data_IF_181179409738
#
_entry.id   IF_181179409738
#
_cell.length_a   1.000
_cell.length_b   1.000
_cell.length_c   1.000
_cell.angle_alpha   90.00
_cell.angle_beta   90.00
_cell.angle_gamma   90.00
#
_symmetry.space_group_name_H-M   'P 1'
#
loop_
_entity.id
_entity.type
_entity.pdbx_description
1 polymer ?
#
# COMPACT_ATOMS: atom_id res chain seq x y z
N UNK A 1 -10.65 -32.38 -56.06
CA UNK A 1 -9.25 -32.64 -56.71
C UNK A 1 -8.70 -31.48 -56.85
N UNK A 2 -7.40 -31.44 -56.36
CA UNK A 2 -6.71 -31.89 -55.37
C UNK A 2 -5.77 -31.04 -54.33
N UNK A 3 -5.47 -32.12 -52.99
CA UNK A 3 -4.63 -31.31 -52.01
C UNK A 3 -3.07 -31.10 -52.48
N UNK A 4 -2.41 -30.16 -51.73
CA UNK A 4 -1.13 -30.57 -51.54
C UNK A 4 -0.49 -28.95 -50.61
N UNK A 5 -0.45 -29.02 -49.42
CA UNK A 5 0.61 -29.28 -48.64
C UNK A 5 1.78 -27.87 -48.23
N UNK A 6 1.07 -27.73 -46.91
CA UNK A 6 1.56 -26.57 -46.52
C UNK A 6 3.32 -27.01 -45.73
N UNK A 7 4.12 -26.04 -45.67
CA UNK A 7 5.05 -26.92 -44.99
C UNK A 7 5.63 -25.84 -43.73
N UNK A 8 5.77 -27.17 -42.90
CA UNK A 8 6.24 -26.35 -41.62
C UNK A 8 7.29 -25.57 -41.59
N UNK A 9 7.16 -24.53 -40.36
CA UNK A 9 8.32 -23.46 -40.42
C UNK A 9 9.19 -23.60 -39.65
N UNK A 10 9.31 -24.56 -39.06
CA UNK A 10 10.57 -24.83 -37.84
C UNK A 10 11.56 -25.64 -38.05
N UNK A 11 12.45 -26.11 -38.94
CA UNK A 11 13.33 -27.12 -38.46
C UNK A 11 14.81 -26.67 -37.88
N UNK A 12 14.73 -26.20 -36.85
CA UNK A 12 15.71 -25.58 -35.77
C UNK A 12 15.42 -26.00 -34.39
N UNK A 13 14.26 -26.65 -33.54
CA UNK A 13 14.54 -27.63 -32.59
C UNK A 13 14.21 -28.87 -32.63
N UNK A 14 14.75 -28.93 -33.87
CA UNK A 14 15.12 -30.78 -33.77
C UNK A 14 16.74 -31.03 -33.37
N UNK A 15 17.31 -30.15 -33.07
CA UNK A 15 18.81 -30.01 -32.69
C UNK A 15 18.94 -29.93 -31.39
N UNK A 16 18.24 -29.65 -29.87
CA UNK A 16 18.58 -29.65 -28.92
C UNK A 16 18.20 -30.65 -27.91
N UNK A 17 17.92 -31.83 -28.67
CA UNK A 17 17.38 -33.02 -27.70
C UNK A 17 18.54 -33.89 -27.90
N UNK A 18 19.80 -33.80 -28.68
CA UNK A 18 20.79 -34.31 -28.77
C UNK A 18 22.41 -34.18 -27.34
N UNK A 19 22.31 -34.40 -26.68
CA UNK A 19 23.88 -35.26 -25.71
C UNK A 19 23.34 -35.22 -24.17
N UNK A 20 22.67 -35.87 -24.35
CA UNK A 20 23.01 -36.68 -22.92
C UNK A 20 24.01 -38.34 -23.35
N UNK A 21 24.99 -38.22 -22.56
CA UNK A 21 25.86 -39.25 -22.39
C UNK A 21 25.80 -40.90 -23.53
N UNK A 22 26.03 -41.16 -24.84
CA UNK A 22 26.25 -42.75 -25.25
C UNK A 22 27.49 -43.28 -24.73
N UNK A 23 28.24 -42.50 -23.86
CA UNK A 23 29.30 -43.39 -22.89
C UNK A 23 29.17 -44.62 -21.68
N UNK A 24 27.79 -45.11 -21.54
CA UNK A 24 27.64 -45.53 -20.25
C UNK A 24 27.95 -46.67 -20.49
N UNK A 25 27.23 -47.26 -21.72
CA UNK A 25 27.20 -48.81 -21.75
C UNK A 25 28.44 -49.13 -23.11
N UNK A 26 29.80 -48.99 -22.38
CA UNK A 26 30.69 -49.21 -23.52
C UNK A 26 31.50 -50.62 -22.56
N UNK A 27 31.43 -50.44 -21.23
CA UNK A 27 31.55 -51.52 -19.78
C UNK A 27 30.46 -52.86 -20.03
N UNK A 28 31.31 -53.87 -20.55
CA UNK A 28 30.39 -55.07 -20.32
C UNK A 28 31.05 -55.46 -18.59
N UNK A 29 29.81 -55.09 -17.94
CA UNK A 29 29.46 -55.82 -16.69
C UNK A 29 28.75 -55.03 -16.13
N UNK A 30 27.46 -55.33 -15.89
CA UNK A 30 26.33 -55.11 -15.00
C UNK A 30 26.33 -53.75 -13.50
N UNK A 31 27.24 -52.89 -13.71
CA UNK A 31 27.68 -52.51 -12.54
C UNK A 31 26.44 -50.75 -12.82
N UNK A 32 26.07 -50.43 -13.63
CA UNK A 32 25.18 -49.42 -13.99
C UNK A 32 23.75 -49.11 -13.21
N UNK A 33 23.75 -48.25 -11.96
CA UNK A 33 22.84 -48.23 -11.02
C UNK A 33 21.34 -48.76 -11.32
N UNK A 34 21.38 -47.93 -12.69
CA UNK A 34 20.10 -48.09 -13.84
C UNK A 34 19.57 -49.48 -14.32
N UNK A 35 20.67 -49.89 -14.60
CA UNK A 35 20.12 -51.30 -14.92
C UNK A 35 19.92 -52.15 -13.89
N UNK A 36 20.88 -52.21 -12.41
CA UNK A 36 19.98 -52.96 -11.45
C UNK A 36 18.90 -52.85 -10.67
N UNK A 37 18.08 -51.78 -11.37
CA UNK A 37 16.79 -50.94 -11.31
C UNK A 37 16.05 -51.72 -11.81
N UNK A 38 16.23 -52.31 -13.03
CA UNK A 38 15.55 -52.92 -14.05
C UNK A 38 14.98 -51.68 -15.60
N UNK A 39 15.96 -50.79 -15.54
CA UNK A 39 15.29 -49.71 -16.51
C UNK A 39 16.18 -49.81 -17.35
N UNK A 40 15.10 -49.98 -18.35
CA UNK A 40 15.41 -49.51 -20.03
C UNK A 40 16.20 -48.22 -19.91
N UNK A 41 17.32 -48.16 -20.92
CA UNK A 41 17.42 -46.83 -21.37
C UNK A 41 16.83 -46.04 -22.56
N UNK A 42 15.66 -46.52 -23.18
CA UNK A 42 15.01 -45.78 -23.79
C UNK A 42 14.24 -44.95 -23.07
N UNK A 43 13.73 -43.40 -22.83
CA UNK A 43 13.57 -42.26 -22.39
C UNK A 43 12.51 -42.93 -21.86
N UNK A 44 11.89 -43.69 -20.87
CA UNK A 44 10.82 -43.99 -20.67
C UNK A 44 10.50 -42.56 -19.53
N UNK A 45 9.71 -42.13 -20.03
CA UNK A 45 8.43 -41.17 -19.05
C UNK A 45 7.78 -41.56 -17.98
N UNK A 46 8.50 -41.54 -16.97
CA UNK A 46 7.64 -42.52 -15.80
C UNK A 46 6.65 -41.66 -15.30
N UNK A 47 5.74 -42.08 -15.00
CA UNK A 47 4.59 -41.34 -14.15
C UNK A 47 4.05 -41.71 -12.77
N UNK A 48 3.73 -40.97 -11.57
CA UNK A 48 3.69 -41.54 -10.71
C UNK A 48 2.44 -42.25 -10.77
N UNK A 49 1.82 -43.36 -10.44
CA UNK A 49 0.76 -44.05 -10.57
C UNK A 49 0.11 -44.01 -9.43
N UNK A 50 -1.55 -43.24 -8.87
CA UNK A 50 -1.70 -42.75 -7.58
C UNK A 50 -2.25 -44.04 -6.77
N UNK A 51 -2.84 -45.07 -7.60
CA UNK A 51 -2.92 -46.33 -7.06
C UNK A 51 -2.15 -47.82 -7.01
N UNK A 52 -1.35 -47.42 -7.54
CA UNK A 52 0.25 -48.17 -6.88
C UNK A 52 0.99 -47.65 -6.00
N UNK A 53 1.15 -46.27 -5.79
CA UNK A 53 1.85 -45.39 -4.56
C UNK A 53 3.35 -45.61 -5.31
N UNK A 54 3.61 -45.64 -6.68
CA UNK A 54 4.82 -45.82 -7.29
C UNK A 54 4.93 -45.57 -8.64
N UNK A 55 6.33 -44.80 -9.26
CA UNK A 55 6.29 -44.78 -10.41
C UNK A 55 6.27 -46.01 -11.29
N UNK A 56 5.46 -45.52 -12.32
CA UNK A 56 5.34 -46.49 -13.64
C UNK A 56 5.75 -46.08 -15.04
N UNK A 57 6.01 -46.64 -15.77
CA UNK A 57 6.51 -46.13 -17.13
C UNK A 57 5.06 -45.94 -17.73
N UNK A 58 5.04 -45.25 -18.57
CA UNK A 58 4.00 -44.20 -19.49
C UNK A 58 3.05 -45.26 -20.07
N UNK A 59 3.70 -46.41 -20.67
CA UNK A 59 2.74 -47.43 -21.33
C UNK A 59 2.12 -48.14 -19.78
N UNK A 60 2.28 -48.24 -19.02
CA UNK A 60 1.46 -49.05 -17.78
C UNK A 60 0.73 -47.93 -16.97
N UNK A 61 0.79 -46.69 -17.50
CA UNK A 61 -0.16 -45.64 -16.70
C UNK A 61 -1.04 -45.55 -17.76
N UNK A 62 -1.37 -45.62 -18.73
CA UNK A 62 -2.50 -45.35 -19.48
C UNK A 62 -3.11 -46.89 -19.42
N UNK A 63 -2.95 -47.50 -18.84
CA UNK A 63 -4.02 -49.02 -18.85
C UNK A 63 -4.46 -48.64 -17.52
N UNK A 64 -4.50 -48.06 -16.51
CA UNK A 64 -5.00 -48.02 -14.99
C UNK A 64 -6.25 -46.47 -15.04
N UNK A 65 -6.29 -45.65 -16.09
CA UNK A 65 -7.38 -44.85 -16.15
C UNK A 65 -8.23 -44.95 -16.27
N UNK A 66 -8.55 -46.16 -16.90
CA UNK A 66 -9.77 -46.76 -17.16
C UNK A 66 -11.31 -47.10 -16.25
N UNK A 67 -10.75 -46.39 -15.10
CA UNK A 67 -12.09 -46.71 -14.24
C UNK A 67 -12.77 -45.04 -14.05
N UNK A 68 -11.90 -44.03 -14.05
CA UNK A 68 -12.31 -42.72 -14.20
C UNK A 68 -11.57 -41.91 -15.30
N UNK A 69 -11.99 -41.77 -16.82
CA UNK A 69 -11.29 -41.02 -17.61
C UNK A 69 -11.32 -39.50 -17.80
N UNK A 70 -11.87 -39.18 -16.62
CA UNK A 70 -11.74 -37.44 -16.56
C UNK A 70 -10.74 -37.41 -14.89
N UNK A 71 -10.22 -38.43 -14.30
CA UNK A 71 -9.85 -38.05 -13.15
C UNK A 71 -8.33 -37.30 -13.57
N UNK A 72 -7.84 -35.72 -13.71
CA UNK A 72 -7.00 -34.97 -13.56
C UNK A 72 -6.01 -35.22 -12.50
N UNK A 73 -4.46 -34.95 -12.41
CA UNK A 73 -3.97 -35.28 -11.45
C UNK A 73 -3.25 -34.08 -11.17
N UNK A 74 -3.08 -33.34 -9.82
CA UNK A 74 -2.66 -32.54 -9.54
C UNK A 74 -0.99 -31.72 -9.98
N UNK A 75 -1.32 -30.49 -10.55
CA UNK A 75 -0.30 -30.21 -11.08
C UNK A 75 0.70 -29.53 -10.54
N UNK A 76 0.59 -29.38 -8.82
CA UNK A 76 1.39 -28.69 -8.29
C UNK A 76 2.43 -29.35 -8.28
N UNK A 77 3.84 -28.67 -8.40
CA UNK A 77 4.94 -29.25 -7.73
C UNK A 77 5.40 -28.71 -6.45
N UNK A 78 6.47 -29.94 -5.55
CA UNK A 78 7.27 -29.63 -4.29
C UNK A 78 7.99 -28.62 -4.33
N UNK A 79 8.72 -27.29 -3.79
CA UNK A 79 9.17 -26.74 -3.91
C UNK A 79 10.28 -27.08 -2.98
N UNK A 80 10.03 -27.80 -1.90
CA UNK A 80 11.48 -28.03 -1.09
C UNK A 80 11.21 -30.01 -0.70
N UNK A 81 11.98 -31.00 -0.96
CA UNK A 81 12.46 -31.99 -0.61
C UNK A 81 12.43 -32.81 0.58
N UNK A 82 12.61 -31.85 1.86
CA UNK A 82 12.56 -31.77 3.50
C UNK A 82 11.98 -32.46 4.26
N UNK A 83 10.57 -33.08 3.52
CA UNK A 83 9.52 -33.39 3.97
C UNK A 83 8.55 -34.72 3.39
N UNK A 84 9.53 -35.85 3.08
CA UNK A 84 8.84 -37.15 2.34
C UNK A 84 9.42 -37.73 1.80
N UNK A 85 8.98 -38.76 0.53
CA UNK A 85 9.72 -39.12 -0.44
C UNK A 85 9.70 -38.70 -1.81
N UNK A 86 8.93 -37.28 -1.87
CA UNK A 86 9.18 -36.67 -2.87
C UNK A 86 10.69 -35.84 -3.27
N UNK A 87 11.35 -35.56 -4.27
CA UNK A 87 11.71 -34.02 -4.38
C UNK A 87 12.05 -32.97 -4.97
N UNK A 88 12.52 -32.41 -4.30
CA UNK A 88 12.38 -30.55 -5.00
C UNK A 88 11.98 -30.74 -6.64
N UNK A 89 10.64 -29.87 -7.28
CA UNK A 89 10.25 -30.05 -8.49
C UNK A 89 9.74 -31.11 -9.27
N UNK A 90 9.46 -32.54 -8.15
CA UNK A 90 8.40 -33.23 -8.51
C UNK A 90 6.67 -33.09 -8.11
N UNK A 91 6.22 -33.60 -8.81
CA UNK A 91 4.89 -33.69 -9.18
C UNK A 91 4.08 -33.50 -7.70
N UNK A 92 3.05 -33.70 -7.44
CA UNK A 92 2.33 -33.62 -6.45
C UNK A 92 2.16 -35.24 -6.39
N UNK A 93 1.77 -35.80 -7.52
CA UNK A 93 1.21 -37.30 -7.60
C UNK A 93 -0.36 -37.55 -7.38
N UNK A 94 -0.80 -37.07 -6.57
CA UNK A 94 -2.48 -36.92 -6.42
C UNK A 94 -2.75 -36.78 -7.25
N UNK A 95 -4.36 -37.21 -7.27
CA UNK A 95 -5.58 -36.61 -7.88
C UNK A 95 -6.03 -35.40 -7.89
N UNK A 96 -6.34 -34.76 -8.58
CA UNK A 96 -6.86 -32.79 -8.60
C UNK A 96 -8.37 -33.28 -7.99
N UNK A 97 -8.58 -32.74 -6.90
CA UNK A 97 -9.72 -32.19 -6.51
C UNK A 97 -10.78 -31.01 -6.56
N UNK A 98 -9.95 -29.57 -7.36
CA UNK A 98 -9.60 -28.35 -7.22
C UNK A 98 -9.11 -27.76 -8.32
N UNK A 99 -9.35 -26.96 -8.68
CA UNK A 99 -9.11 -25.56 -9.91
C UNK A 99 -8.49 -24.29 -9.84
N UNK A 100 -7.21 -23.88 -9.84
CA UNK A 100 -7.19 -22.21 -9.78
C UNK A 100 -6.55 -21.89 -11.41
N UNK A 101 -7.66 -21.41 -11.81
CA UNK A 101 -7.65 -20.49 -12.87
C UNK A 101 -8.04 -22.53 -13.90
N UNK A 102 -7.29 -22.40 -15.06
CA UNK A 102 -7.18 -23.31 -15.62
C UNK A 102 -6.34 -24.73 -14.92
N UNK A 103 -5.83 -24.67 -13.90
CA UNK A 103 -4.57 -25.45 -13.72
C UNK A 103 -5.18 -26.33 -12.52
N UNK A 104 -5.58 -28.22 -12.43
CA UNK A 104 -5.95 -28.56 -11.69
C UNK A 104 -4.80 -28.98 -10.25
N UNK A 105 -5.83 -29.06 -9.16
CA UNK A 105 -4.75 -29.31 -8.49
C UNK A 105 -5.83 -30.26 -7.48
N UNK A 106 -4.85 -30.65 -6.26
CA UNK A 106 -5.76 -31.50 -5.24
C UNK A 106 -5.80 -30.44 -4.10
N UNK A 107 -6.46 -30.88 -3.06
CA UNK A 107 -6.77 -29.95 -1.95
C UNK A 107 -6.15 -29.94 -0.90
N UNK A 108 -5.35 -30.08 -1.05
CA UNK A 108 -4.00 -29.43 -0.07
C UNK A 108 -2.76 -28.71 -1.01
N UNK A 109 -2.50 -28.55 -1.99
CA UNK A 109 -2.13 -27.86 -2.66
C UNK A 109 -3.35 -26.35 -3.16
N UNK A 110 -3.98 -26.70 -3.31
CA UNK A 110 -5.27 -25.67 -3.67
C UNK A 110 -5.65 -24.74 -1.72
N UNK A 111 -5.69 -25.48 -0.73
CA UNK A 111 -5.25 -24.69 0.54
C UNK A 111 -4.11 -23.80 0.69
N UNK A 112 -3.37 -24.44 0.50
CA UNK A 112 -2.27 -23.88 0.61
C UNK A 112 -1.49 -22.91 -0.15
N UNK A 113 -2.16 -22.46 -1.63
CA UNK A 113 -2.30 -21.79 -2.49
C UNK A 113 -3.42 -20.43 -1.99
N UNK A 114 -4.82 -21.04 -1.78
CA UNK A 114 -5.59 -20.13 -0.82
C UNK A 114 -4.90 -19.33 0.18
N UNK A 115 -3.92 -19.98 1.03
CA UNK A 115 -3.56 -18.97 2.08
C UNK A 115 -2.86 -18.27 1.78
N UNK A 116 -1.37 -18.59 0.96
CA UNK A 116 -0.58 -17.61 0.51
C UNK A 116 -1.36 -16.38 -0.48
N UNK A 117 -2.44 -16.35 -0.95
CA UNK A 117 -3.14 -15.54 -1.16
C UNK A 117 -3.45 -14.70 -0.66
N UNK A 118 -4.40 -14.89 0.60
CA UNK A 118 -5.01 -14.34 1.59
C UNK A 118 -4.09 -13.56 2.63
N UNK A 119 -2.59 -14.05 2.49
CA UNK A 119 -1.23 -13.54 3.48
C UNK A 119 -0.65 -12.79 2.40
N UNK A 120 -0.45 -12.80 0.97
CA UNK A 120 0.14 -11.56 0.39
C UNK A 120 -1.05 -10.19 -0.03
N UNK A 121 -2.33 -10.79 -0.20
CA UNK A 121 -3.09 -9.50 0.28
C UNK A 121 -3.50 -8.63 1.10
N UNK A 122 -3.23 -9.68 2.47
CA UNK A 122 -3.44 -8.92 3.54
C UNK A 122 -1.94 -7.84 3.71
N UNK A 123 -0.80 -8.53 3.43
CA UNK A 123 0.61 -7.76 3.02
C UNK A 123 0.60 -6.91 2.34
N UNK A 124 -0.03 -6.52 1.16
CA UNK A 124 -0.23 -5.50 0.17
C UNK A 124 -1.29 -4.83 0.58
N UNK A 125 -2.44 -4.72 1.44
CA UNK A 125 -3.03 -3.52 2.17
C UNK A 125 -2.30 -3.29 2.94
N UNK A 126 -1.44 -3.78 3.82
CA UNK A 126 -0.81 -3.03 5.45
C UNK A 126 0.07 -2.42 4.41
N UNK A 127 0.40 -3.08 3.61
CA UNK A 127 1.55 -1.69 3.08
C UNK A 127 1.45 -0.73 1.85
N UNK A 128 -0.21 -0.35 1.65
CA UNK A 128 -1.00 0.49 0.89
C UNK A 128 -1.38 1.35 2.32
N UNK A 129 -1.69 1.04 3.25
CA UNK A 129 -1.68 1.53 4.31
C UNK A 129 -0.87 2.24 4.73
N UNK A 130 0.46 1.61 5.36
CA UNK A 130 1.75 2.25 5.65
C UNK A 130 1.94 3.52 4.95
N UNK A 131 1.81 3.00 3.35
CA UNK A 131 1.81 4.36 2.17
C UNK A 131 1.36 5.29 2.54
N UNK A 132 0.11 4.97 2.09
CA UNK A 132 -1.41 6.11 2.46
C UNK A 132 -1.15 6.73 3.94
N UNK A 133 -0.85 6.48 4.65
CA UNK A 133 -0.53 7.03 6.01
C UNK A 133 0.62 7.62 6.27
N UNK A 134 1.63 7.22 5.45
CA UNK A 134 3.10 8.02 5.35
C UNK A 134 3.17 9.16 4.23
N UNK A 135 2.17 9.17 3.63
CA UNK A 135 1.93 10.46 2.63
C UNK A 135 0.77 11.37 3.66
N UNK A 136 0.27 11.23 4.19
CA UNK A 136 -0.50 11.95 4.94
C UNK A 136 0.10 12.97 5.91
N UNK A 137 0.92 12.23 6.61
CA UNK A 137 1.96 12.94 7.98
C UNK A 137 2.97 13.34 6.86
N UNK A 138 3.29 12.92 5.97
CA UNK A 138 4.35 13.91 4.67
C UNK A 138 3.85 14.90 4.60
N UNK A 139 2.04 15.09 4.04
CA UNK A 139 1.01 16.26 3.62
C UNK A 139 0.87 17.29 4.87
N UNK A 140 0.62 17.05 6.05
CA UNK A 140 0.42 17.19 7.46
C UNK A 140 1.78 18.25 7.70
N UNK A 141 2.92 18.02 7.78
CA UNK A 141 4.18 18.21 8.22
C UNK A 141 4.90 19.54 7.53
N UNK A 142 4.70 18.81 5.86
CA UNK A 142 4.48 20.15 4.86
C UNK A 142 3.38 21.16 4.85
N UNK A 143 2.34 20.86 5.18
CA UNK A 143 1.35 22.09 5.44
C UNK A 143 1.69 22.92 6.97
N UNK A 144 2.26 22.38 7.90
CA UNK A 144 2.44 23.12 9.24
C UNK A 144 4.12 23.58 8.95
N UNK A 145 4.24 23.29 8.09
CA UNK A 145 6.21 24.12 7.68
C UNK A 145 5.29 25.15 6.66
N UNK A 146 4.40 25.57 5.96
CA UNK A 146 4.13 26.41 5.38
C UNK A 146 2.81 27.16 5.94
N UNK A 147 2.45 26.55 7.25
CA UNK A 147 1.22 27.58 7.98
C UNK A 147 1.55 27.17 9.17
N UNK A 148 2.94 28.13 9.80
CA UNK A 148 3.05 27.93 10.86
C UNK A 148 1.90 28.22 11.96
N UNK A 149 2.31 27.68 13.53
CA UNK A 149 1.00 28.45 14.30
C UNK A 149 1.17 30.04 14.60
N UNK A 150 0.28 30.79 14.51
CA UNK A 150 0.06 31.78 15.16
C UNK A 150 -0.93 32.36 16.35
N UNK A 151 -0.54 33.53 17.05
CA UNK A 151 -1.89 34.63 17.39
C UNK A 151 -2.17 35.83 17.20
N UNK A 152 -3.14 36.39 16.51
CA UNK A 152 -3.26 37.37 15.82
C UNK A 152 -3.89 38.00 16.56
N UNK A 153 -3.97 39.52 16.43
CA UNK A 153 -5.11 40.76 16.83
C UNK A 153 -5.43 40.85 15.39
N UNK A 154 -6.96 41.23 15.64
CA UNK A 154 -7.43 41.97 14.11
C UNK A 154 -8.88 42.68 15.03
N UNK A 155 -8.49 44.07 14.22
CA UNK A 155 -9.85 45.01 14.81
C UNK A 155 -10.86 44.75 14.00
N UNK A 156 -12.23 45.20 14.17
CA UNK A 156 -13.45 45.80 13.63
C UNK A 156 -14.54 46.88 14.03
N UNK A 157 -14.52 47.46 14.09
CA UNK A 157 -16.03 48.47 14.49
C UNK A 157 -15.67 48.71 16.14
N UNK A 158 -14.37 49.57 16.39
CA UNK A 158 -13.65 49.68 17.40
C UNK A 158 -13.64 48.38 18.22
N UNK A 159 -13.74 46.99 17.96
CA UNK A 159 -13.65 46.15 18.69
C UNK A 159 -12.40 45.21 18.27
N UNK A 160 -11.46 44.43 19.45
CA UNK A 160 -10.09 43.84 18.70
C UNK A 160 -10.51 42.49 19.35
N UNK A 161 -10.46 41.66 17.95
CA UNK A 161 -10.48 39.95 18.12
C UNK A 161 -8.88 39.47 18.42
N UNK A 162 -8.88 38.56 19.69
CA UNK A 162 -7.69 38.04 19.60
C UNK A 162 -7.82 36.52 19.47
N UNK A 163 -7.37 36.18 18.07
CA UNK A 163 -7.48 34.05 17.81
C UNK A 163 -5.88 33.70 17.69
N UNK A 164 -6.08 31.99 17.30
CA UNK A 164 -5.58 31.17 17.13
C UNK A 164 -5.53 31.06 15.64
N UNK A 165 -4.27 30.80 14.68
CA UNK A 165 -4.79 29.70 13.35
C UNK A 165 -3.40 29.61 13.04
N UNK A 166 -3.17 28.54 11.56
CA UNK A 166 -2.22 28.15 11.31
C UNK A 166 -2.59 28.55 9.67
N UNK A 167 -3.52 29.73 9.62
CA UNK A 167 -3.44 30.32 8.09
C UNK A 167 -4.39 31.70 8.11
N UNK A 168 -3.79 32.52 8.39
CA UNK A 168 -3.12 33.81 8.86
C UNK A 168 -4.36 34.45 7.44
N UNK A 169 -4.67 34.37 6.39
CA UNK A 169 -5.36 34.80 5.24
C UNK A 169 -6.47 34.14 4.59
N UNK A 170 -6.74 33.04 4.93
CA UNK A 170 -7.57 32.52 4.83
C UNK A 170 -8.87 32.68 6.25
N UNK A 171 -8.18 32.69 7.60
CA UNK A 171 -8.96 33.41 8.88
C UNK A 171 -9.13 34.63 8.23
N UNK A 172 -8.51 35.48 7.92
CA UNK A 172 -8.92 37.00 8.04
C UNK A 172 -10.06 36.80 7.11
N UNK A 173 -9.95 36.83 5.91
CA UNK A 173 -11.12 36.44 4.72
C UNK A 173 -12.06 35.85 5.16
N UNK A 174 -12.65 34.72 6.44
CA UNK A 174 -13.45 34.45 7.19
C UNK A 174 -14.32 35.11 7.95
N UNK A 175 -13.20 35.99 9.04
CA UNK A 175 -13.94 37.27 9.43
C UNK A 175 -14.40 38.44 9.15
N UNK A 176 -13.44 38.79 7.53
CA UNK A 176 -14.27 39.66 7.10
C UNK A 176 -15.80 39.35 6.61
N UNK A 177 -15.82 38.26 6.10
CA UNK A 177 -17.18 37.24 5.87
C UNK A 177 -18.43 37.90 6.69
N UNK A 178 -18.17 37.91 7.96
CA UNK A 178 -19.26 37.83 9.35
C UNK A 178 -19.27 36.85 10.22
N UNK A 179 -18.03 35.67 9.68
CA UNK A 179 -18.17 34.41 10.70
C UNK A 179 -18.03 34.46 11.75
N UNK A 180 -17.66 35.41 12.72
CA UNK A 180 -17.82 35.49 14.25
C UNK A 180 -18.25 37.24 14.55
N UNK A 181 -19.66 37.37 14.30
CA UNK A 181 -19.47 38.93 14.36
C UNK A 181 -21.10 38.68 16.01
N UNK A 182 -20.57 39.70 16.46
CA UNK A 182 -21.36 40.04 17.88
C UNK A 182 -22.44 41.12 17.41
N UNK A 183 -23.31 41.11 18.53
CA UNK A 183 -24.51 42.29 17.98
C UNK A 183 -23.41 43.55 17.89
N UNK A 184 -24.68 44.42 17.22
CA UNK A 184 -23.82 45.71 17.21
C UNK A 184 -22.65 45.91 15.92
N UNK A 185 -22.02 44.79 15.39
CA UNK A 185 -21.28 44.56 14.72
C UNK A 185 -21.43 44.55 13.17
N UNK A 186 -20.98 45.13 12.40
CA UNK A 186 -21.58 44.82 10.69
C UNK A 186 -20.07 44.27 9.78
N UNK A 187 -21.03 43.56 8.69
CA UNK A 187 -19.77 42.30 7.93
C UNK A 187 -19.12 43.45 7.47
N UNK A 188 -17.63 43.45 7.05
CA UNK A 188 -17.16 44.58 6.40
C UNK A 188 -15.54 44.01 6.34
N UNK A 189 -14.19 44.13 5.95
CA UNK A 189 -13.01 44.14 5.92
C UNK A 189 -12.73 44.00 7.43
N UNK A 190 -11.55 43.62 8.26
CA UNK A 190 -10.90 43.55 9.32
C UNK A 190 -9.50 44.11 8.65
N UNK A 191 -9.10 44.87 10.23
CA UNK A 191 -8.03 45.58 10.28
C UNK A 191 -6.99 44.57 10.73
N UNK A 192 -5.81 43.95 10.59
CA UNK A 192 -5.03 43.10 10.98
C UNK A 192 -3.76 44.16 11.92
N UNK A 193 -4.00 44.21 13.32
CA UNK A 193 -3.29 45.01 14.04
C UNK A 193 -1.85 44.37 14.53
N UNK A 194 -1.42 43.21 15.10
CA UNK A 194 -0.25 42.65 15.01
C UNK A 194 -0.82 40.79 15.20
N UNK A 195 0.39 39.95 15.04
CA UNK A 195 0.84 38.21 14.98
C UNK A 195 1.80 38.72 16.28
N UNK A 196 1.82 37.13 16.48
CA UNK A 196 2.67 36.60 17.79
C UNK A 196 3.29 34.99 16.87
N UNK A 197 4.17 35.47 16.22
CA UNK A 197 4.88 34.14 14.82
C UNK A 197 4.84 32.77 16.10
N UNK A 198 4.89 31.73 15.82
CA UNK A 198 5.26 30.48 16.20
C UNK A 198 4.62 30.32 17.73
N UNK A 199 3.23 31.49 17.98
CA UNK A 199 2.58 30.61 19.11
C UNK A 199 1.30 30.08 19.18
N UNK A 200 1.03 29.61 20.05
CA UNK A 200 -0.03 28.22 20.07
C UNK A 200 -1.28 28.24 20.40
N UNK A 201 -2.43 27.58 20.73
CA UNK A 201 -3.59 27.68 21.39
C UNK A 201 -3.63 28.31 22.79
N UNK A 202 -2.62 27.32 23.29
CA UNK A 202 -2.22 27.63 25.41
C UNK A 202 -2.07 29.54 24.94
N UNK A 203 -1.19 29.85 24.28
CA UNK A 203 -0.72 31.42 24.19
C UNK A 203 -2.09 31.97 24.21
N UNK A 204 -2.74 31.67 23.17
CA UNK A 204 -4.46 32.21 23.06
C UNK A 204 -5.10 32.01 24.27
N UNK A 205 -4.88 30.99 24.71
CA UNK A 205 -5.99 30.87 26.32
C UNK A 205 -5.56 31.72 27.16
N UNK A 206 -3.57 32.17 27.30
CA UNK A 206 -3.42 32.61 28.30
C UNK A 206 -3.78 34.33 28.05
N UNK A 207 -3.68 34.95 26.90
CA UNK A 207 -4.04 36.63 26.46
C UNK A 207 -5.64 36.57 26.75
N UNK A 208 -6.92 35.51 25.96
CA UNK A 208 -8.01 35.66 27.06
C UNK A 208 -8.20 35.60 28.38
N UNK A 209 -7.60 34.75 29.40
CA UNK A 209 -7.62 35.34 30.55
C UNK A 209 -6.92 36.65 30.94
N UNK A 210 -5.52 36.94 30.61
CA UNK A 210 -5.01 38.23 30.97
C UNK A 210 -6.47 39.55 30.12
N UNK A 211 -7.22 39.26 29.05
CA UNK A 211 -7.95 40.63 29.10
C UNK A 211 -9.46 39.92 29.05
N UNK A 212 -9.56 39.11 30.04
CA UNK A 212 -11.06 38.34 30.20
C UNK A 212 -11.99 39.56 30.43
N UNK A 213 -11.35 40.57 31.38
CA UNK A 213 -12.18 41.95 32.03
C UNK A 213 -12.68 42.92 31.10
N UNK A 214 -11.74 42.70 29.69
CA UNK A 214 -12.29 43.57 28.57
C UNK A 214 -13.11 42.86 27.76
N UNK A 215 -13.72 41.24 27.83
CA UNK A 215 -14.32 40.76 27.11
C UNK A 215 -15.60 40.96 26.71
N UNK A 216 -16.27 41.20 25.58
CA UNK A 216 -17.23 42.00 25.20
C UNK A 216 -18.23 40.73 24.51
N UNK A 217 -17.73 39.75 23.85
CA UNK A 217 -18.76 38.56 23.86
C UNK A 217 -17.74 37.67 22.48
N UNK A 218 -18.06 36.42 22.04
CA UNK A 218 -17.54 35.93 21.81
C UNK A 218 -15.75 35.31 22.27
N UNK A 219 -14.53 36.10 20.86
CA UNK A 219 -13.54 36.00 21.02
C UNK A 219 -13.20 37.90 20.93
N UNK A 220 -13.68 38.76 20.73
CA UNK A 220 -13.91 40.07 21.08
C UNK A 220 -13.45 40.74 22.38
N UNK A 221 -12.98 41.87 22.36
CA UNK A 221 -12.57 42.31 23.56
C UNK A 221 -12.83 44.30 23.52
N UNK A 222 -13.08 44.83 24.52
CA UNK A 222 -13.13 46.42 24.19
C UNK A 222 -11.58 46.88 24.23
N UNK A 223 -10.68 47.53 23.39
CA UNK A 223 -9.81 48.21 23.06
C UNK A 223 -9.23 48.84 24.17
N UNK A 224 -9.27 48.82 25.39
CA UNK A 224 -8.44 49.50 26.74
C UNK A 224 -7.06 49.94 26.35
N UNK A 225 -6.68 50.86 27.26
CA UNK A 225 -5.14 51.09 27.39
C UNK A 225 -3.75 50.04 27.13
N UNK A 226 -4.44 49.23 28.43
CA UNK A 226 -3.70 48.04 28.80
C UNK A 226 -3.48 46.82 27.42
N UNK A 227 -4.66 46.59 26.99
CA UNK A 227 -4.84 45.68 25.44
C UNK A 227 -3.77 46.67 24.24
N UNK A 228 -4.28 48.24 24.28
CA UNK A 228 -3.59 48.80 22.91
C UNK A 228 -2.14 48.68 23.32
N UNK A 229 -1.29 48.62 24.47
CA UNK A 229 -0.60 49.29 24.99
C UNK A 229 0.28 47.41 25.02
N UNK A 230 0.15 46.51 25.03
CA UNK A 230 0.49 44.99 24.96
C UNK A 230 0.58 44.84 23.31
N UNK A 231 -0.39 44.86 22.44
CA UNK A 231 -0.22 44.95 20.81
C UNK A 231 0.54 45.98 20.53
N UNK A 232 0.96 47.23 20.98
CA UNK A 232 1.73 48.08 20.36
C UNK A 232 3.08 47.37 20.54
N UNK A 233 3.47 46.56 21.87
CA UNK A 233 4.74 46.18 22.30
C UNK A 233 5.39 44.85 21.41
N UNK A 234 4.35 44.22 20.99
CA UNK A 234 4.64 42.97 19.97
C UNK A 234 5.60 43.18 18.64
N UNK A 235 6.50 42.86 18.08
CA UNK A 235 7.28 43.04 16.97
C UNK A 235 6.51 42.48 15.79
N UNK A 236 6.47 43.50 14.46
CA UNK A 236 5.62 43.86 13.46
C UNK A 236 4.08 44.12 13.95
N UNK A 237 4.29 44.50 14.79
CA UNK A 237 3.23 45.35 15.03
C UNK A 237 2.84 46.85 13.62
N UNK A 238 2.15 46.99 12.82
CA UNK A 238 1.73 47.70 11.91
C UNK A 238 0.86 48.67 12.74
N UNK A 239 1.41 49.79 13.10
CA UNK A 239 0.62 51.23 13.60
C UNK A 239 0.40 51.34 12.55
N UNK A 240 -0.88 51.93 12.60
CA UNK A 240 -1.37 53.01 11.51
C UNK A 240 -0.61 54.09 12.05
N UNK A 241 -0.32 54.69 11.32
CA UNK A 241 0.15 56.15 10.88
C UNK A 241 -0.56 57.04 12.04
N UNK A 242 -0.11 57.85 13.06
CA UNK A 242 -0.24 58.54 13.98
C UNK A 242 -0.96 59.93 13.15
N UNK A 243 -0.95 59.73 11.88
CA UNK A 243 -1.65 61.38 11.18
C UNK A 243 -2.62 61.25 11.37
N UNK A 244 -3.46 62.45 11.62
CA UNK A 244 -4.81 62.48 11.56
C UNK A 244 -6.05 61.94 12.33
N UNK A 245 -5.51 62.65 13.89
CA UNK A 245 -6.33 63.04 14.99
C UNK A 245 -6.08 64.60 15.32
N UNK A 246 -6.36 65.01 14.74
CA UNK A 246 -5.96 66.74 15.23
C UNK A 246 -6.76 67.70 14.09
N UNK A 247 -8.27 67.58 14.08
CA UNK A 247 -9.19 68.95 13.82
C UNK A 247 -10.74 68.56 14.36
#
# INVERSE_FOLDING_TARGET
MSAALEEDPFPEFASLARRIDERCCKLNDGDCPRCRMGLHHENAVVLYSPSKGTYVPERDYVTEMYEDPKAEICSARWATGEFGDHGAGELCGRYAEERIGDVPVCRHHYKRALDWVRTETRRERERLHAEAEARREAAEQKRAELFPPLVYFVERDGFVKIGYTTNLDKRIKAISKGSCLIEGMTVGPVRLLATIPDAGLDDEKQLHRRFAHLRVGGEWFRPDADLRAYIAALPGCVTPDLAEVSA
#
